data_IF_862249383267
#
_entry.id   IF_862249383267
#
_cell.length_a   1.000
_cell.length_b   1.000
_cell.length_c   1.000
_cell.angle_alpha   90.00
_cell.angle_beta   90.00
_cell.angle_gamma   90.00
#
_symmetry.space_group_name_H-M   'P 1'
#
loop_
_entity.id
_entity.type
_entity.pdbx_description
1 polymer ?
#
# COMPACT_ATOMS: atom_id res chain seq x y z
N UNK A 1 -5.94 -10.02 -0.33
CA UNK A 1 -5.61 -9.18 0.38
C UNK A 1 -4.45 -8.77 0.19
N UNK A 2 -3.17 -9.12 0.44
CA UNK A 2 -1.56 -8.92 0.46
C UNK A 2 -1.59 -8.63 -1.15
N UNK A 3 -1.59 -9.02 -1.98
CA UNK A 3 -0.92 -8.22 -3.34
C UNK A 3 -1.98 -7.48 -3.69
N UNK A 4 -3.23 -7.04 -3.49
CA UNK A 4 -3.96 -5.49 -3.69
C UNK A 4 -3.46 -4.71 -2.75
N UNK A 5 -2.69 -4.74 -1.50
CA UNK A 5 -2.00 -4.06 -0.63
C UNK A 5 -0.85 -3.20 -1.44
N UNK A 6 -0.03 -4.45 -2.04
CA UNK A 6 1.52 -4.91 -2.24
C UNK A 6 1.05 -3.53 -3.73
N UNK A 7 0.24 -3.22 -4.28
CA UNK A 7 -0.10 -2.99 -5.91
C UNK A 7 -0.59 -1.35 -5.41
N UNK A 8 -1.83 -1.28 -4.28
CA UNK A 8 -1.52 -0.58 -3.77
C UNK A 8 -0.49 0.74 -3.05
N UNK A 9 0.43 0.42 -2.78
CA UNK A 9 1.46 0.80 -2.79
C UNK A 9 2.78 1.08 -3.81
N UNK A 10 2.72 0.17 -4.65
CA UNK A 10 3.47 0.21 -5.83
C UNK A 10 3.13 1.10 -6.59
N UNK A 11 1.86 1.85 -6.79
CA UNK A 11 1.16 2.33 -7.95
C UNK A 11 0.91 4.60 -7.10
N UNK A 12 0.95 3.97 -5.49
CA UNK A 12 1.30 5.19 -4.19
C UNK A 12 1.70 6.38 -4.75
N UNK A 13 2.80 5.96 -5.12
CA UNK A 13 4.52 7.02 -5.41
C UNK A 13 4.15 7.64 -6.97
N UNK A 14 3.03 7.01 -7.84
CA UNK A 14 3.14 7.96 -9.27
C UNK A 14 1.61 8.78 -8.84
N UNK A 15 0.92 7.88 -8.00
CA UNK A 15 -0.45 9.10 -7.58
C UNK A 15 -0.09 10.07 -6.53
N UNK A 16 1.66 10.15 -5.88
CA UNK A 16 1.74 11.06 -5.01
C UNK A 16 2.23 12.51 -6.07
N UNK A 17 2.95 12.17 -7.42
CA UNK A 17 3.74 13.19 -8.15
C UNK A 17 2.27 12.97 -9.18
N UNK A 18 1.19 13.03 -9.22
CA UNK A 18 -0.23 13.82 -9.67
C UNK A 18 -0.60 12.87 -11.02
N UNK A 19 0.53 11.72 -11.07
CA UNK A 19 0.19 10.93 -12.44
C UNK A 19 -1.28 10.34 -12.58
N UNK A 20 -2.04 10.33 -13.30
CA UNK A 20 -3.19 10.08 -13.22
C UNK A 20 -2.87 8.66 -14.38
N UNK A 21 -2.47 8.52 -15.23
CA UNK A 21 -2.14 6.89 -16.46
C UNK A 21 -0.91 6.79 -15.92
N UNK A 22 -1.39 5.05 -16.32
CA UNK A 22 -0.07 4.18 -15.55
C UNK A 22 0.38 3.20 -17.00
N UNK A 23 1.52 3.45 -17.73
CA UNK A 23 1.61 2.28 -19.12
C UNK A 23 1.92 1.14 -18.61
N UNK A 24 2.65 0.99 -17.55
CA UNK A 24 2.97 -0.62 -17.17
C UNK A 24 3.23 -0.69 -15.71
N UNK A 25 2.56 -1.59 -15.50
CA UNK A 25 2.70 -2.37 -13.87
C UNK A 25 3.30 -3.70 -14.16
N UNK A 26 4.32 -4.18 -13.00
CA UNK A 26 5.04 -5.45 -12.92
C UNK A 26 4.90 -5.99 -11.74
N UNK A 27 4.50 -6.99 -10.96
CA UNK A 27 4.62 -8.23 -9.82
C UNK A 27 5.96 -8.17 -9.80
N UNK A 28 7.14 -7.95 -8.78
CA UNK A 28 7.47 -9.02 -8.21
C UNK A 28 7.28 -9.73 -7.02
N UNK A 29 7.18 -10.65 -6.73
CA UNK A 29 6.43 -11.25 -5.88
C UNK A 29 8.03 -13.01 -5.71
N UNK A 30 7.83 -13.14 -4.01
CA UNK A 30 8.63 -14.23 -3.65
C UNK A 30 7.71 -15.35 -3.27
N UNK A 31 8.13 -16.66 -3.60
CA UNK A 31 7.58 -17.63 -2.57
C UNK A 31 8.33 -18.43 -1.87
N UNK A 32 8.02 -18.27 -0.70
CA UNK A 32 8.48 -18.77 0.47
C UNK A 32 9.29 -19.29 0.63
N UNK A 33 10.73 -20.12 0.60
CA UNK A 33 11.15 -21.31 1.05
C UNK A 33 10.40 -22.12 2.18
N UNK A 34 10.24 -21.94 3.13
CA UNK A 34 9.14 -22.30 3.99
C UNK A 34 8.19 -23.08 3.97
N UNK A 35 7.46 -22.57 2.82
CA UNK A 35 6.20 -23.24 2.54
C UNK A 35 6.69 -24.20 1.35
N UNK A 36 5.68 -25.39 2.03
CA UNK A 36 5.47 -26.60 1.19
C UNK A 36 5.29 -26.20 -0.20
N UNK A 37 5.43 -26.89 -0.96
CA UNK A 37 4.84 -26.89 -2.74
C UNK A 37 3.49 -26.54 -2.88
N UNK A 38 3.27 -27.45 -2.10
CA UNK A 38 0.83 -27.25 -2.07
C UNK A 38 0.42 -25.81 -1.37
N UNK A 39 1.14 -25.52 -0.52
CA UNK A 39 1.23 -24.23 0.21
C UNK A 39 1.31 -22.74 -1.09
N UNK A 40 2.61 -23.15 -1.65
CA UNK A 40 2.93 -21.94 -2.03
C UNK A 40 1.71 -21.68 -3.82
N UNK A 41 1.41 -23.11 -4.11
CA UNK A 41 0.19 -23.19 -5.26
C UNK A 41 -1.11 -22.63 -5.05
N UNK A 42 -1.02 -22.66 -3.66
CA UNK A 42 -1.96 -21.25 -3.38
C UNK A 42 -1.91 -20.17 -2.80
N UNK A 43 -0.84 -19.71 -2.27
CA UNK A 43 -1.08 -18.55 -1.38
C UNK A 43 -0.18 -17.51 -2.81
N UNK A 44 0.58 -18.30 -3.77
CA UNK A 44 1.52 -17.25 -4.91
C UNK A 44 0.44 -17.13 -6.20
N UNK A 45 -0.52 -17.83 -5.97
CA UNK A 45 -1.60 -17.09 -7.22
C UNK A 45 -2.59 -16.47 -6.74
N UNK A 46 -2.79 -16.26 -5.31
CA UNK A 46 -4.06 -15.34 -4.42
C UNK A 46 -3.08 -14.00 -4.90
N UNK A 47 -2.03 -13.89 -4.01
CA UNK A 47 -1.48 -12.81 -4.48
C UNK A 47 -1.48 -12.36 -5.59
N UNK A 48 -1.44 -12.53 -6.98
CA UNK A 48 -1.24 -12.60 -8.31
C UNK A 48 -2.64 -11.82 -8.60
N UNK A 49 -3.38 -12.62 -8.10
CA UNK A 49 -4.93 -12.34 -8.29
C UNK A 49 -5.49 -11.16 -7.90
N UNK A 50 -5.22 -10.92 -6.32
CA UNK A 50 -5.61 -9.84 -5.51
C UNK A 50 -4.67 -8.34 -6.37
N UNK A 51 -3.40 -8.96 -6.82
CA UNK A 51 -2.54 -7.67 -7.34
C UNK A 51 -3.03 -7.28 -8.86
N UNK A 52 -3.72 -8.11 -9.80
CA UNK A 52 -4.17 -7.70 -10.63
C UNK A 52 -5.43 -7.37 -10.37
N UNK A 53 -6.19 -7.69 -9.82
CA UNK A 53 -7.62 -7.53 -9.64
C UNK A 53 -7.51 -5.95 -9.34
N UNK A 54 -6.26 -5.37 -8.42
CA UNK A 54 -6.34 -4.19 -8.14
C UNK A 54 -5.38 -3.27 -9.21
N UNK A 55 -4.78 -3.65 -10.06
CA UNK A 55 -4.51 -3.47 -11.25
C UNK A 55 -5.31 -3.15 -12.24
N UNK A 56 -6.35 -3.54 -12.89
CA UNK A 56 -7.97 -3.24 -12.90
C UNK A 56 -8.49 -1.76 -12.74
N UNK A 57 -8.30 -1.67 -11.03
CA UNK A 57 -8.80 -0.33 -10.62
C UNK A 57 -8.00 0.69 -11.28
N UNK A 58 -6.91 0.33 -11.14
CA UNK A 58 -6.09 1.18 -11.50
C UNK A 58 -5.77 1.59 -13.13
N UNK A 59 -6.96 1.10 -13.77
CA UNK A 59 -6.86 1.21 -15.15
C UNK A 59 -5.49 0.62 -16.39
N UNK A 60 -4.63 0.16 -15.45
CA UNK A 60 -3.72 -1.07 -16.14
C UNK A 60 -2.75 -2.40 -15.35
N UNK A 61 -3.54 -2.97 -16.66
CA UNK A 61 -3.04 -4.61 -16.58
C UNK A 61 -1.95 -4.69 -16.25
N UNK A 62 -1.77 -5.61 -14.72
CA UNK A 62 -0.28 -5.59 -14.06
C UNK A 62 0.29 -7.35 -15.38
N UNK A 63 1.39 -7.28 -15.53
CA UNK A 63 2.28 -8.28 -16.07
C UNK A 63 2.78 -9.00 -14.72
N UNK A 64 3.11 -10.40 -14.95
CA UNK A 64 4.25 -10.70 -13.88
C UNK A 64 5.27 -10.53 -14.14
N UNK A 65 6.44 -9.98 -13.89
CA UNK A 65 7.79 -9.45 -13.76
C UNK A 65 8.78 -10.79 -13.36
N UNK A 66 8.27 -10.81 -11.96
CA UNK A 66 9.43 -12.32 -11.47
C UNK A 66 8.90 -12.77 -10.44
N UNK A 67 9.16 -14.06 -10.02
CA UNK A 67 9.00 -14.70 -9.19
C UNK A 67 10.10 -15.42 -8.75
N UNK A 68 10.70 -15.50 -7.41
CA UNK A 68 11.58 -16.02 -6.92
C UNK A 68 11.31 -16.89 -5.89
N UNK A 69 12.23 -18.33 -5.59
CA UNK A 69 12.23 -18.81 -4.32
C UNK A 69 13.26 -17.48 -3.02
N UNK A 70 12.55 -17.56 -2.00
CA UNK A 70 13.07 -16.64 -1.32
C UNK A 70 12.87 -16.83 0.34
N UNK A 71 13.64 -16.67 1.67
CA UNK A 71 12.82 -17.14 2.83
C UNK A 71 11.82 -16.57 3.04
N UNK A 72 12.31 -15.26 2.85
CA UNK A 72 10.80 -14.56 3.27
C UNK A 72 10.07 -14.02 2.28
N UNK A 73 8.32 -13.94 2.23
CA UNK A 73 7.39 -13.56 1.27
C UNK A 73 7.71 -12.16 1.19
N UNK A 74 8.05 -11.83 -0.08
CA UNK A 74 8.28 -10.14 -0.57
C UNK A 74 6.91 -10.59 -1.42
N UNK A 75 6.50 -8.97 -2.02
CA UNK A 75 5.38 -8.89 -2.41
C UNK A 75 5.96 -7.19 -2.81
N UNK A 76 6.16 -6.80 -3.94
CA UNK A 76 5.99 -5.74 -4.48
C UNK A 76 6.03 -5.39 -6.19
N UNK A 77 6.38 -4.41 -7.00
CA UNK A 77 6.64 -4.45 -8.12
C UNK A 77 7.09 -2.93 -8.55
N UNK A 78 6.56 -2.65 -10.17
CA UNK A 78 7.22 -1.80 -10.61
C UNK A 78 5.96 -0.98 -11.25
N UNK A 79 5.60 0.04 -11.54
CA UNK A 79 4.74 0.80 -11.87
C UNK A 79 5.31 2.16 -12.60
N UNK A 80 5.11 2.50 -13.90
CA UNK A 80 5.75 3.39 -14.86
C UNK A 80 4.39 4.38 -15.46
N UNK A 81 4.69 5.16 -15.82
CA UNK A 81 4.12 6.51 -16.61
C UNK A 81 5.01 7.30 -17.23
N UNK A 82 4.81 7.69 -18.13
CA UNK A 82 5.99 8.51 -19.45
C UNK A 82 4.52 9.71 -19.41
N UNK A 83 4.61 10.75 -18.83
CA UNK A 83 3.85 11.70 -18.80
C UNK A 83 4.83 13.35 -18.72
N UNK A 84 3.52 14.01 -19.77
CA UNK A 84 3.80 15.55 -19.65
C UNK A 84 4.53 16.07 -18.30
N UNK A 85 5.29 17.24 -18.19
CA UNK A 85 5.51 18.20 -16.98
C UNK A 85 4.41 18.49 -16.34
N UNK A 86 3.54 19.03 -17.23
CA UNK A 86 1.99 19.67 -16.98
C UNK A 86 1.01 18.79 -16.51
N UNK A 87 1.34 17.15 -16.23
CA UNK A 87 0.68 16.57 -15.86
C UNK A 87 1.21 15.86 -14.13
N UNK A 88 2.15 16.32 -14.03
CA UNK A 88 2.71 16.05 -12.67
C UNK A 88 2.98 17.08 -11.59
N UNK A 89 2.52 16.98 -10.46
CA UNK A 89 2.69 17.84 -9.25
C UNK A 89 3.73 17.51 -8.56
N UNK A 90 4.97 18.19 -8.55
CA UNK A 90 6.13 18.08 -7.60
C UNK A 90 5.93 18.47 -6.35
N UNK A 91 7.15 16.90 -5.34
CA UNK A 91 6.51 17.40 -3.99
C UNK A 91 7.07 18.96 -3.36
N UNK A 92 8.08 19.86 -4.02
CA UNK A 92 8.78 20.86 -3.54
C UNK A 92 8.31 22.20 -3.83
N UNK A 93 6.95 22.57 -4.46
CA UNK A 93 6.63 23.53 -4.51
C UNK A 93 5.19 24.10 -3.78
N UNK A 94 5.50 23.28 -2.26
CA UNK A 94 5.12 24.15 -1.19
C UNK A 94 5.21 25.71 -1.32
N UNK A 95 4.30 26.16 -0.52
CA UNK A 95 4.59 27.64 -0.25
C UNK A 95 3.60 27.64 1.41
N UNK A 96 4.73 28.96 2.14
CA UNK A 96 3.70 29.52 2.88
C UNK A 96 2.24 29.76 3.39
N UNK A 97 1.47 29.66 4.02
CA UNK A 97 -0.18 29.62 4.05
C UNK A 97 -0.72 28.59 3.74
N UNK A 98 -0.44 27.72 2.95
CA UNK A 98 -0.82 25.88 2.44
C UNK A 98 -0.91 24.98 3.78
N UNK A 99 -2.34 24.80 3.28
CA UNK A 99 -3.12 23.79 4.07
C UNK A 99 -2.37 22.12 3.77
N UNK A 100 -2.75 21.67 5.01
CA UNK A 100 -1.90 19.86 4.78
C UNK A 100 -3.34 18.82 4.93
N UNK A 101 -3.35 18.22 4.40
CA UNK A 101 -4.13 16.91 3.61
C UNK A 101 -4.14 16.12 3.83
N UNK A 102 -4.07 14.96 4.91
CA UNK A 102 -4.07 13.76 4.84
C UNK A 102 -5.33 12.57 4.47
N UNK A 103 -5.03 11.94 3.62
CA UNK A 103 -6.37 11.56 2.64
C UNK A 103 -6.58 10.08 2.90
N UNK A 104 -5.62 9.21 4.08
CA UNK A 104 -5.61 7.92 4.71
C UNK A 104 -5.41 8.34 6.04
N UNK A 105 -5.98 7.39 7.11
CA UNK A 105 -5.78 7.80 8.57
C UNK A 105 -4.21 6.51 8.95
N UNK A 106 -3.78 7.13 10.00
CA UNK A 106 -2.39 6.98 10.45
C UNK A 106 -2.22 5.68 11.22
N UNK A 107 -1.80 4.87 11.37
CA UNK A 107 -1.94 3.31 12.48
C UNK A 107 -2.14 2.27 11.95
N UNK A 108 -1.89 1.92 10.75
CA UNK A 108 -1.56 0.60 10.27
C UNK A 108 -0.67 -0.61 10.62
N UNK A 109 0.62 0.09 10.77
CA UNK A 109 1.28 -0.80 11.82
C UNK A 109 0.75 -1.39 12.98
N UNK A 110 0.43 -0.44 13.75
CA UNK A 110 -0.04 -0.67 15.34
C UNK A 110 -1.24 -1.59 15.15
N UNK A 111 -1.89 -1.49 14.16
CA UNK A 111 -3.45 -2.48 13.92
C UNK A 111 -2.85 -3.43 13.12
N UNK A 112 -1.55 -3.82 12.39
CA UNK A 112 -1.34 -4.99 12.15
C UNK A 112 -0.59 -5.74 13.23
N UNK A 113 0.68 -4.99 14.06
CA UNK A 113 0.90 -5.71 15.06
C UNK A 113 0.00 -6.23 16.09
N UNK A 114 -1.27 -5.29 16.42
CA UNK A 114 -1.77 -5.74 17.40
C UNK A 114 -2.63 -7.45 17.08
N UNK A 115 -3.13 -6.99 15.89
CA UNK A 115 -3.89 -8.08 15.21
C UNK A 115 -2.75 -9.09 15.10
N UNK A 116 -1.27 -9.45 14.45
CA UNK A 116 -0.78 -10.59 14.92
C UNK A 116 -0.15 -10.83 16.23
N UNK A 117 0.01 -10.09 17.23
CA UNK A 117 0.07 -10.60 18.45
C UNK A 117 -1.41 -11.44 19.11
N UNK A 118 -2.68 -10.76 18.65
CA UNK A 118 -3.53 -11.77 19.29
C UNK A 118 -3.92 -12.97 18.66
N UNK A 119 -3.59 -13.25 16.93
CA UNK A 119 -3.28 -14.75 16.40
C UNK A 119 -2.34 -15.50 17.15
N UNK A 120 -1.38 -15.40 17.47
CA UNK A 120 -0.15 -16.00 17.63
C UNK A 120 0.24 -16.32 18.87
N UNK A 121 -0.88 -15.41 19.76
CA UNK A 121 -0.41 -15.68 21.60
C UNK A 121 0.43 -15.00 22.17
N UNK A 122 1.33 -13.95 21.36
CA UNK A 122 2.35 -13.36 21.86
C UNK A 122 2.26 -12.47 22.88
N UNK A 123 3.17 -12.60 23.88
CA UNK A 123 3.46 -12.29 25.18
C UNK A 123 3.24 -10.30 25.10
N UNK A 124 3.02 -9.84 24.06
CA UNK A 124 2.44 -8.28 23.61
C UNK A 124 1.13 -8.71 23.62
N UNK A 125 0.60 -9.19 23.85
CA UNK A 125 -1.37 -9.43 23.50
C UNK A 125 -1.43 -9.43 24.98
N UNK A 126 -0.88 -10.24 25.83
CA UNK A 126 -1.30 -10.40 27.38
C UNK A 126 -1.37 -8.95 27.48
N UNK A 127 -0.87 -7.47 27.93
CA UNK A 127 -0.26 -6.11 27.78
C UNK A 127 -1.71 -5.56 27.47
N UNK A 128 -2.12 -5.95 25.76
CA UNK A 128 -3.52 -5.22 25.34
C UNK A 128 -4.82 -5.72 25.76
N UNK A 129 -4.38 -6.73 25.98
CA UNK A 129 -5.86 -7.39 25.92
C UNK A 129 -6.66 -6.98 27.34
N UNK A 130 -5.77 -6.51 28.63
CA UNK A 130 -6.00 -5.51 29.58
C UNK A 130 -6.77 -4.47 28.99
N UNK A 131 -6.51 -3.86 28.29
CA UNK A 131 -6.99 -2.27 27.11
C UNK A 131 -7.85 -2.71 26.25
N UNK A 132 -7.99 -3.31 25.47
CA UNK A 132 -8.67 -4.04 24.24
C UNK A 132 -9.55 -5.29 24.26
N UNK A 133 -10.57 -5.28 23.62
CA UNK A 133 -11.18 -6.74 23.38
C UNK A 133 -10.85 -7.25 21.83
N UNK A 134 -10.91 -8.52 21.64
CA UNK A 134 -10.13 -9.39 20.21
C UNK A 134 -10.99 -8.56 19.37
N UNK A 135 -12.83 -8.01 19.58
CA UNK A 135 -13.37 -7.55 18.41
C UNK A 135 -12.82 -6.49 17.66
N UNK A 136 -12.43 -5.56 18.89
CA UNK A 136 -11.70 -4.13 18.51
C UNK A 136 -10.32 -4.26 17.62
N UNK A 137 -10.06 -5.25 18.03
CA UNK A 137 -8.14 -5.41 17.17
C UNK A 137 -8.41 -5.87 16.07
N UNK A 138 -9.77 -6.80 15.87
CA UNK A 138 -10.00 -7.57 14.59
C UNK A 138 -10.82 -6.23 13.33
N UNK A 139 -11.38 -4.95 13.93
CA UNK A 139 -12.20 -3.97 13.80
C UNK A 139 -11.05 -3.18 13.12
N UNK A 140 -10.23 -2.87 14.14
CA UNK A 140 -9.00 -1.87 13.49
C UNK A 140 -7.92 -2.77 12.37
N UNK A 141 -7.86 -3.95 12.34
CA UNK A 141 -6.88 -4.44 11.53
C UNK A 141 -8.09 -4.42 10.27
N UNK A 142 -9.34 -4.60 10.13
CA UNK A 142 -10.14 -4.40 9.22
C UNK A 142 -10.16 -3.62 8.51
N UNK A 143 -10.58 -2.13 9.34
CA UNK A 143 -10.04 -0.64 9.02
C UNK A 143 -8.75 -0.50 7.98
N UNK A 144 -7.63 -1.06 8.86
CA UNK A 144 -6.07 -0.84 8.15
C UNK A 144 -5.74 -1.47 6.96
N UNK A 145 -6.43 -2.74 6.54
CA UNK A 145 -6.53 -3.58 5.75
C UNK A 145 -7.63 -2.78 4.26
N UNK A 146 -8.68 -2.30 4.44
CA UNK A 146 -9.28 -1.49 3.79
C UNK A 146 -8.42 -0.28 3.01
N UNK A 147 -8.04 0.67 4.14
CA UNK A 147 -7.44 1.71 4.10
C UNK A 147 -5.67 1.40 2.98
N UNK A 148 -5.16 0.79 3.48
CA UNK A 148 -4.13 0.04 2.79
C UNK A 148 -3.90 -0.53 1.03
N UNK A 149 -5.11 -1.17 1.26
CA UNK A 149 -6.08 -1.66 0.06
C UNK A 149 -6.41 -0.53 -1.10
N UNK A 150 -6.64 0.60 -0.82
CA UNK A 150 -7.37 1.25 -1.57
C UNK A 150 -6.42 2.65 -2.14
N UNK A 151 -6.64 2.43 -3.49
CA UNK A 151 -5.56 3.28 -4.54
C UNK A 151 -5.88 4.90 -3.98
N UNK A 152 -4.32 5.41 -4.32
CA UNK A 152 -4.14 6.82 -3.86
C UNK A 152 -5.06 7.62 -5.41
N UNK A 153 -5.75 7.00 -6.38
CA UNK A 153 -6.10 7.35 -7.32
C UNK A 153 -6.93 8.61 -7.40
N UNK A 154 -7.93 8.71 -7.02
CA UNK A 154 -8.82 9.72 -6.63
C UNK A 154 -7.84 10.82 -5.90
N UNK A 155 -6.96 10.64 -5.42
CA UNK A 155 -5.99 11.76 -4.42
C UNK A 155 -5.31 12.59 -5.45
N UNK A 156 -4.94 11.98 -6.16
CA UNK A 156 -4.36 12.48 -7.56
C UNK A 156 -5.22 13.11 -8.46
N UNK A 157 -5.99 12.73 -8.92
CA UNK A 157 -7.49 13.59 -9.68
C UNK A 157 -7.87 14.35 -8.88
N UNK A 158 -7.89 14.54 -7.71
CA UNK A 158 -8.14 16.38 -6.96
C UNK A 158 -6.66 16.61 -6.99
N UNK A 159 -5.74 17.02 -6.73
CA UNK A 159 -5.00 17.51 -7.01
C UNK A 159 -4.95 18.42 -7.96
N UNK A 160 -5.07 17.65 -8.49
CA UNK A 160 -5.43 18.74 -9.98
C UNK A 160 -6.45 19.80 -10.45
N UNK A 161 -7.78 19.09 -9.75
CA UNK A 161 -8.62 19.80 -9.52
C UNK A 161 -8.37 20.99 -8.93
N UNK A 162 -8.04 21.12 -7.59
CA UNK A 162 -8.10 22.06 -6.53
C UNK A 162 -6.97 22.48 -6.85
N UNK A 163 -5.86 22.01 -7.69
CA UNK A 163 -4.52 23.01 -7.62
C UNK A 163 -3.58 23.09 -6.70
N UNK A 164 -3.77 21.65 -6.31
CA UNK A 164 -2.21 21.27 -5.08
C UNK A 164 -0.73 21.63 -5.31
N UNK A 165 -0.21 22.15 -4.65
CA UNK A 165 1.08 23.12 -4.66
C UNK A 165 2.48 21.95 -4.78
N UNK A 166 2.01 21.12 -3.47
CA UNK A 166 2.70 19.95 -3.65
C UNK A 166 1.99 18.40 -3.05
N UNK A 167 2.61 16.99 -3.23
CA UNK A 167 2.29 15.85 -2.72
C UNK A 167 3.68 15.19 -2.42
N UNK A 168 3.37 13.96 -1.36
CA UNK A 168 4.23 13.14 -0.78
C UNK A 168 2.70 12.02 -0.17
N UNK A 169 3.51 10.75 -0.44
CA UNK A 169 2.44 9.90 0.02
C UNK A 169 3.59 9.22 1.63
N UNK A 170 2.53 8.71 2.71
CA UNK A 170 3.02 8.10 3.36
C UNK A 170 3.08 6.63 3.95
N UNK A 171 4.26 6.27 3.90
CA UNK A 171 4.43 4.96 4.07
C UNK A 171 5.79 4.54 4.94
N UNK A 172 6.67 4.00 4.76
CA UNK A 172 7.40 3.23 5.50
C UNK A 172 8.22 4.01 6.49
N UNK A 173 8.51 5.66 6.14
CA UNK A 173 9.41 6.36 7.42
C UNK A 173 8.50 7.04 8.28
N UNK A 174 7.31 6.43 8.17
CA UNK A 174 6.00 7.44 8.70
C UNK A 174 5.40 8.72 8.44
N UNK A 175 4.53 9.57 9.28
CA UNK A 175 3.70 10.73 8.60
C UNK A 175 5.20 11.95 9.26
N UNK A 176 6.18 12.11 10.16
CA UNK A 176 6.56 12.90 10.54
C UNK A 176 8.08 12.85 9.17
N UNK A 177 8.56 11.43 9.21
CA UNK A 177 9.70 11.24 8.24
C UNK A 177 9.61 11.42 6.67
N UNK A 178 8.38 11.94 6.16
CA UNK A 178 7.43 12.12 5.00
C UNK A 178 7.35 13.55 4.71
N UNK A 179 7.19 14.46 6.25
CA UNK A 179 7.06 15.68 6.09
C UNK A 179 8.39 16.60 6.17
N UNK A 180 9.24 15.89 6.88
CA UNK A 180 10.49 16.71 6.44
C UNK A 180 11.33 16.75 4.90
#
# INVERSE_FOLDING_TARGET
MLGRIALANVVSDVYAVGALAIDEIKLVCSAPTEFSEAERDIVVPMIIRGFQEAAAEAKCPAKIGSIALNPWCIIGGIATAVCHKSELIMPYNAQPGDALVLTKPLGTQLATNAFIWMTEEAENWTKLAAHLTPAEVERSYAIAVESMSRLNRSGAELMHKFGAHAATDVTGFGLFGHAE
#
